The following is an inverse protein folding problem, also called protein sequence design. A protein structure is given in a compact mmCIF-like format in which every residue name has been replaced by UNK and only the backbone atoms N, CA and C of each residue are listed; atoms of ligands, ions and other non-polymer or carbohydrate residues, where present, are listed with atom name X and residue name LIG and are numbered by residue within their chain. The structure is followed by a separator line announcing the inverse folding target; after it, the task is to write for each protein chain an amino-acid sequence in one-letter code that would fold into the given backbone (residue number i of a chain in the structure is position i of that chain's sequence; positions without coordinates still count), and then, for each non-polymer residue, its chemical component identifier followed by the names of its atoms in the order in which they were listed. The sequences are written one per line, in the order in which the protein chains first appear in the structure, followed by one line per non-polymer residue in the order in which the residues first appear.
data_IF_926108564717
#
_entry.id   IF_926108564717
#
_cell.length_a   1.000
_cell.length_b   1.000
_cell.length_c   1.000
_cell.angle_alpha   90.00
_cell.angle_beta   90.00
_cell.angle_gamma   90.00
#
_symmetry.space_group_name_H-M   'P 1'
#
loop_
_entity.id
_entity.type
_entity.pdbx_description
1 polymer ?
#
# COMPACT_ATOMS: atom_id res chain seq x y z
N UNK A 1 -8.47 5.21 18.37
CA UNK A 1 -9.68 5.11 17.44
C UNK A 1 -8.51 4.80 16.20
N UNK A 2 -7.44 5.23 15.29
CA UNK A 2 -6.62 4.96 14.52
C UNK A 2 -6.58 3.61 14.91
N UNK A 3 -5.82 2.76 15.06
CA UNK A 3 -5.21 1.49 16.03
C UNK A 3 -6.57 0.47 15.25
N UNK A 4 -7.74 0.96 15.52
CA UNK A 4 -8.68 0.33 15.56
C UNK A 4 -9.29 0.18 14.12
N UNK A 5 -9.04 0.69 13.28
CA UNK A 5 -9.00 1.43 11.73
C UNK A 5 -8.04 0.18 10.83
N UNK A 6 -6.80 0.59 11.55
CA UNK A 6 -6.19 -0.13 11.12
C UNK A 6 -5.75 -1.92 11.67
N UNK A 7 -6.28 -1.76 12.30
CA UNK A 7 -6.70 -3.44 12.64
C UNK A 7 -7.79 -4.09 11.74
N UNK A 8 -8.87 -3.30 11.24
CA UNK A 8 -9.57 -3.66 9.94
C UNK A 8 -8.96 -3.40 8.66
N UNK A 9 -8.36 -2.05 8.56
CA UNK A 9 -7.75 -1.87 7.09
C UNK A 9 -6.27 -3.32 6.18
N UNK A 10 -5.68 -3.50 7.66
CA UNK A 10 -4.59 -4.46 7.37
C UNK A 10 -5.34 -6.12 6.99
N UNK A 11 -6.03 -6.42 7.32
CA UNK A 11 -6.46 -7.54 6.18
C UNK A 11 -7.27 -7.44 4.93
N UNK A 12 -7.99 -6.50 4.61
CA UNK A 12 -8.27 -5.89 3.18
C UNK A 12 -7.75 -5.74 2.46
N UNK A 13 -6.39 -5.37 3.12
CA UNK A 13 -4.75 -4.93 1.78
C UNK A 13 -4.34 -6.39 1.82
N UNK A 14 -4.03 -7.02 2.84
CA UNK A 14 -3.43 -8.57 2.74
C UNK A 14 -4.54 -9.14 1.72
N UNK A 15 -5.62 -9.42 1.99
CA UNK A 15 -6.90 -9.93 1.10
C UNK A 15 -6.58 -9.56 -0.68
N UNK A 16 -6.73 -8.37 -0.57
CA UNK A 16 -6.31 -8.11 -2.48
C UNK A 16 -5.03 -8.18 -2.75
N UNK A 17 -3.77 -7.93 -1.77
CA UNK A 17 -2.41 -8.95 -2.40
C UNK A 17 -2.65 -10.24 -2.74
N UNK A 18 -3.20 -10.33 -2.22
CA UNK A 18 -3.27 -12.15 -2.15
C UNK A 18 -4.36 -12.83 -3.60
N UNK A 19 -5.05 -11.73 -3.31
CA UNK A 19 -6.30 -12.16 -4.88
C UNK A 19 -6.00 -11.52 -6.15
N UNK A 20 -4.76 -10.62 -5.87
CA UNK A 20 -4.22 -9.53 -7.13
C UNK A 20 -3.33 -10.92 -7.46
N UNK A 21 -2.91 -10.94 -6.68
CA UNK A 21 -1.24 -12.05 -7.26
C UNK A 21 -1.53 -13.46 -8.23
N UNK A 22 -3.00 -14.01 -7.27
CA UNK A 22 -3.83 -15.27 -8.29
C UNK A 22 -3.97 -15.03 -9.44
N UNK A 23 -4.48 -14.00 -9.52
CA UNK A 23 -5.48 -13.20 -10.68
C UNK A 23 -3.83 -13.18 -12.01
N UNK A 24 -2.98 -12.06 -11.56
CA UNK A 24 -1.55 -11.66 -12.37
C UNK A 24 -0.99 -13.41 -12.50
N UNK A 25 -1.09 -14.17 -11.83
CA UNK A 25 -0.27 -15.55 -12.31
C UNK A 25 -1.20 -16.42 -13.39
N UNK A 26 -2.49 -16.04 -13.34
CA UNK A 26 -3.25 -16.66 -13.90
C UNK A 26 -3.07 -15.98 -15.19
N UNK A 27 -3.12 -15.02 -15.71
CA UNK A 27 -3.04 -13.82 -16.43
C UNK A 27 -1.58 -14.41 -17.18
N UNK A 28 -0.52 -14.18 -16.77
CA UNK A 28 0.54 -14.75 -17.24
C UNK A 28 0.82 -16.66 -17.93
N UNK A 29 -0.23 -17.46 -17.05
CA UNK A 29 -0.56 -18.43 -17.64
C UNK A 29 -1.26 -18.80 -18.76
N UNK A 30 -1.62 -17.63 -19.01
CA UNK A 30 -2.50 -17.58 -20.51
C UNK A 30 -2.02 -17.05 -21.43
N UNK A 31 -0.53 -16.84 -21.30
CA UNK A 31 0.16 -16.12 -22.32
C UNK A 31 0.63 -17.22 -23.31
N UNK A 32 0.40 -17.03 -24.93
CA UNK A 32 0.35 -18.30 -25.55
C UNK A 32 1.58 -18.40 -25.83
N UNK A 33 2.43 -19.29 -26.55
CA UNK A 33 4.00 -19.27 -27.08
C UNK A 33 3.69 -17.98 -28.21
N UNK A 34 5.22 -17.53 -27.92
CA UNK A 34 5.08 -16.89 -29.25
C UNK A 34 5.58 -16.73 -30.75
N UNK A 35 4.65 -16.04 -31.60
CA UNK A 35 4.35 -16.66 -32.75
C UNK A 35 4.30 -15.66 -33.49
N UNK A 36 4.73 -15.59 -35.16
CA UNK A 36 4.97 -14.18 -36.04
C UNK A 36 3.31 -14.25 -36.53
N UNK A 37 2.98 -13.07 -35.57
CA UNK A 37 1.81 -12.50 -36.38
C UNK A 37 0.47 -13.16 -35.33
N UNK A 38 -0.40 -12.32 -35.57
CA UNK A 38 -1.63 -12.22 -34.90
C UNK A 38 -1.65 -12.19 -33.37
N UNK A 39 -1.00 -11.34 -32.85
CA UNK A 39 -0.07 -10.98 -30.96
C UNK A 39 -1.14 -9.71 -30.74
N UNK A 40 -2.70 -9.37 -31.27
CA UNK A 40 -3.32 -8.20 -30.43
C UNK A 40 -3.90 -9.01 -29.44
N UNK A 41 -4.01 -10.13 -29.36
CA UNK A 41 -4.77 -10.91 -28.05
C UNK A 41 -3.69 -10.82 -27.11
N UNK A 42 -2.42 -10.77 -27.12
CA UNK A 42 -1.53 -10.99 -26.32
C UNK A 42 -1.00 -9.49 -26.03
N UNK A 43 -1.14 -8.36 -27.09
CA UNK A 43 -1.00 -7.10 -26.59
C UNK A 43 -1.78 -6.60 -25.65
N UNK A 44 -3.34 -7.12 -25.73
CA UNK A 44 -4.14 -6.84 -24.75
C UNK A 44 -3.95 -7.57 -23.38
N UNK A 45 -3.41 -8.82 -23.76
CA UNK A 45 -2.96 -9.60 -22.05
C UNK A 45 -1.98 -8.88 -21.37
N UNK A 46 -0.67 -8.16 -22.37
CA UNK A 46 -0.07 -6.98 -21.64
C UNK A 46 -0.16 -5.92 -20.46
N UNK A 47 -0.94 -4.75 -21.55
CA UNK A 47 -1.79 -4.04 -21.46
C UNK A 47 -2.42 -4.35 -19.68
N UNK A 48 -3.75 -5.60 -19.56
CA UNK A 48 -3.84 -5.86 -18.53
C UNK A 48 -3.07 -6.02 -17.56
N UNK A 49 -1.89 -6.87 -18.03
CA UNK A 49 -0.82 -6.76 -16.80
C UNK A 49 0.41 -5.88 -16.18
N UNK A 50 0.30 -4.77 -17.21
CA UNK A 50 0.75 -3.10 -16.34
C UNK A 50 -0.22 -3.27 -16.18
N UNK A 51 -1.54 -3.06 -15.75
CA UNK A 51 -2.31 -2.42 -14.68
C UNK A 51 -2.20 -3.11 -13.30
N UNK A 52 -1.96 -4.22 -13.86
CA UNK A 52 -2.12 -5.27 -12.52
C UNK A 52 -0.94 -5.32 -11.44
N UNK A 53 0.25 -5.40 -12.21
CA UNK A 53 1.63 -4.19 -11.96
C UNK A 53 1.49 -3.16 -11.09
N UNK A 54 1.04 -2.23 -11.78
CA UNK A 54 0.72 -0.68 -11.35
C UNK A 54 -0.22 -1.19 -9.65
N UNK A 55 -0.94 -1.67 -9.84
CA UNK A 55 -2.19 -2.15 -8.41
C UNK A 55 -1.33 -2.65 -7.68
N UNK A 56 0.05 -3.71 -7.59
CA UNK A 56 0.60 -4.36 -6.66
C UNK A 56 1.31 -3.18 -5.98
N UNK A 57 2.16 -2.52 -7.02
CA UNK A 57 3.04 -1.50 -6.23
C UNK A 57 2.58 -0.79 -5.25
N UNK A 58 1.28 -0.18 -6.00
CA UNK A 58 0.33 0.46 -4.90
C UNK A 58 -0.09 0.04 -3.71
N UNK A 59 -0.81 -1.29 -3.60
CA UNK A 59 -0.87 -1.82 -2.15
C UNK A 59 -0.31 -1.88 -1.33
N UNK A 60 1.43 -2.09 -2.20
CA UNK A 60 2.82 -2.65 -0.99
C UNK A 60 2.78 -1.37 -0.37
N UNK A 61 2.70 -0.14 -1.23
CA UNK A 61 2.51 1.17 -0.65
C UNK A 61 1.87 1.39 0.34
N UNK A 62 0.60 1.26 0.42
CA UNK A 62 -0.31 1.24 1.78
C UNK A 62 0.32 0.32 2.92
N UNK A 63 0.46 -0.89 2.86
CA UNK A 63 1.19 -2.11 3.37
C UNK A 63 2.40 -1.29 4.61
N UNK A 64 3.01 -0.29 3.65
CA UNK A 64 4.76 0.48 4.81
C UNK A 64 4.48 1.29 5.11
N UNK A 65 3.19 2.02 4.09
CA UNK A 65 2.92 3.55 4.97
C UNK A 65 2.29 3.08 6.72
N UNK A 66 1.30 1.86 6.77
CA UNK A 66 1.07 1.48 8.12
C UNK A 66 2.12 1.47 9.02
N UNK A 67 3.14 0.75 8.99
CA UNK A 67 4.21 0.90 9.40
C UNK A 67 4.91 2.11 9.67
N UNK A 68 5.23 2.87 8.83
CA UNK A 68 5.76 4.21 9.15
C UNK A 68 5.09 5.10 9.57
N UNK A 69 3.22 5.29 9.71
CA UNK A 69 2.59 5.89 10.71
C UNK A 69 3.60 5.93 12.17
N UNK A 70 3.27 4.55 12.54
CA UNK A 70 3.78 3.77 13.84
C UNK A 70 4.94 4.51 14.46
N UNK A 71 6.04 4.25 13.02
CA UNK A 71 7.40 4.85 13.43
C UNK A 71 7.73 6.24 13.55
N UNK A 72 7.09 6.74 13.19
CA UNK A 72 6.90 8.56 12.95
C UNK A 72 6.07 9.00 14.12
N UNK A 73 4.92 8.41 14.48
CA UNK A 73 4.09 9.15 15.96
C UNK A 73 5.26 8.69 17.04
N UNK A 74 5.59 7.59 16.91
CA UNK A 74 6.90 7.24 18.25
C UNK A 74 7.52 8.16 18.29
N UNK A 75 8.36 8.39 17.32
CA UNK A 75 9.68 9.62 17.47
C UNK A 75 8.91 11.03 17.56
N UNK A 76 7.88 11.14 17.11
CA UNK A 76 7.12 12.76 17.38
C UNK A 76 6.78 12.54 19.04
N UNK A 77 6.11 11.54 19.63
CA UNK A 77 6.02 11.19 21.08
C UNK A 77 7.16 11.48 22.07
N UNK A 78 8.45 10.62 21.47
CA UNK A 78 9.43 10.84 21.76
C UNK A 78 10.31 12.49 22.02
N UNK A 79 9.94 12.95 20.93
CA UNK A 79 10.67 14.75 20.93
C UNK A 79 9.71 15.45 21.75
N UNK A 80 8.09 15.19 21.63
CA UNK A 80 7.33 16.19 22.74
C UNK A 80 7.94 15.81 24.37
N UNK A 81 8.30 14.54 24.87
CA UNK A 81 8.92 14.25 25.80
C UNK A 81 10.12 14.82 25.93
N UNK A 82 11.23 14.79 25.66
CA UNK A 82 12.27 15.10 25.62
C UNK A 82 12.59 17.42 25.62
N UNK A 83 11.60 17.33 24.61
CA UNK A 83 11.55 18.81 24.56
C UNK A 83 9.87 19.27 24.60
N UNK A 84 9.35 19.34 26.28
CA UNK A 84 8.17 19.48 26.84
C UNK A 84 8.16 21.08 26.38
N UNK A 85 8.71 22.20 26.51
CA UNK A 85 8.77 23.58 25.75
C UNK A 85 8.24 23.93 24.73
N UNK A 86 8.30 22.85 23.78
CA UNK A 86 8.26 23.14 22.37
C UNK A 86 7.15 22.31 21.94
N UNK A 87 5.81 23.32 21.89
CA UNK A 87 4.22 22.59 21.53
C UNK A 87 3.91 21.98 20.51
N UNK A 88 5.07 22.88 19.24
CA UNK A 88 5.25 21.99 18.13
C UNK A 88 4.96 20.32 17.92
N UNK A 89 6.11 20.01 18.54
CA UNK A 89 5.82 18.52 19.14
C UNK A 89 4.74 17.78 19.28
N UNK A 90 3.89 18.21 20.12
CA UNK A 90 2.54 17.69 20.51
C UNK A 90 1.49 17.98 19.27
N UNK A 91 1.51 19.04 18.92
CA UNK A 91 0.74 19.57 17.22
C UNK A 91 0.99 18.62 16.44
N UNK A 92 2.41 18.07 15.85
CA UNK A 92 2.78 17.32 15.45
C UNK A 92 2.59 15.88 15.09
N UNK A 93 2.09 15.20 16.84
CA UNK A 93 1.22 14.01 17.50
C UNK A 93 0.27 14.25 16.62
N UNK A 94 -0.56 15.29 16.71
CA UNK A 94 -1.96 15.00 16.46
C UNK A 94 -1.97 15.52 14.41
N UNK A 95 -1.22 16.03 14.28
CA UNK A 95 -1.45 16.41 12.80
C UNK A 95 -1.30 14.82 11.97
N UNK A 96 -0.27 14.20 12.83
CA UNK A 96 0.19 12.68 12.00
C UNK A 96 -1.35 11.95 12.52
N UNK A 97 -1.52 11.70 13.57
CA UNK A 97 -3.30 10.93 13.80
C UNK A 97 -3.98 11.58 12.85
N UNK A 98 -4.55 12.99 12.80
CA UNK A 98 -5.34 13.32 11.31
C UNK A 98 -4.92 12.84 9.89
N UNK A 99 -3.16 13.00 9.69
CA UNK A 99 -3.03 12.83 8.45
C UNK A 99 -3.37 10.86 8.15
N UNK A 100 -3.26 10.13 8.92
CA UNK A 100 -3.45 8.90 8.95
C UNK A 100 -4.90 8.49 9.01
N UNK A 101 -5.68 9.11 9.07
CA UNK A 101 -6.95 8.88 9.50
C UNK A 101 -7.82 9.38 8.07
N UNK A 102 -7.38 10.03 7.27
CA UNK A 102 -7.54 10.87 5.96
C UNK A 102 -7.08 9.60 4.84
#
# INVERSE_FOLDING_TARGET
KIVVLLQRLKPEIKDVIEQLNLVTTWLQLQIPRIEDGNNFGVAVQEKVFELMTALHTKLEGFHTQISKYFSERGDAVAKAAKQPHVGDYRQLVHELDEAEYR
#
